data_IF_797911209104
#
_entry.id   IF_797911209104
#
_cell.length_a   1.000
_cell.length_b   1.000
_cell.length_c   1.000
_cell.angle_alpha   90.00
_cell.angle_beta   90.00
_cell.angle_gamma   90.00
#
_symmetry.space_group_name_H-M   'P 1'
#
loop_
_entity.id
_entity.type
_entity.pdbx_description
1 polymer ?
#
# COMPACT_ATOMS: atom_id res chain seq x y z
N UNK A 1 -13.69 -16.26 -8.92
CA UNK A 1 -13.71 -17.00 -10.31
C UNK A 1 -12.63 -18.49 -9.89
N UNK A 2 -13.03 -19.68 -10.17
CA UNK A 2 -11.52 -20.77 -10.60
C UNK A 2 -10.34 -20.30 -10.28
N UNK A 3 -9.83 -19.05 -11.19
CA UNK A 3 -8.77 -18.77 -11.09
C UNK A 3 -8.15 -17.75 -9.70
N UNK A 4 -9.26 -17.80 -9.26
CA UNK A 4 -8.07 -17.74 -7.48
C UNK A 4 -7.62 -18.89 -6.72
N UNK A 5 -7.79 -19.84 -7.10
CA UNK A 5 -6.79 -21.38 -6.54
C UNK A 5 -5.30 -20.29 -6.32
N UNK A 6 -5.48 -20.67 -4.83
CA UNK A 6 -3.93 -20.92 -3.83
C UNK A 6 -3.19 -21.48 -4.77
N UNK A 7 -3.07 -22.05 -5.43
CA UNK A 7 -2.46 -22.92 -6.04
C UNK A 7 -1.90 -22.61 -7.57
N UNK A 8 -1.00 -23.01 -7.78
CA UNK A 8 -0.26 -22.25 -8.93
C UNK A 8 -0.37 -23.48 -9.95
N UNK A 9 0.15 -23.00 -11.68
CA UNK A 9 0.07 -23.87 -12.53
C UNK A 9 1.23 -25.44 -12.44
N UNK A 10 2.22 -24.99 -11.78
CA UNK A 10 2.97 -25.62 -11.36
C UNK A 10 2.55 -26.82 -9.64
N UNK A 11 1.40 -26.68 -9.19
CA UNK A 11 1.05 -27.22 -8.13
C UNK A 11 1.38 -26.48 -7.01
N UNK A 12 1.77 -25.48 -7.08
CA UNK A 12 2.22 -25.23 -5.52
C UNK A 12 1.42 -23.83 -5.13
N UNK A 13 1.37 -23.88 -3.71
CA UNK A 13 -0.29 -22.85 -2.63
C UNK A 13 1.11 -21.62 -2.89
N UNK A 14 0.03 -20.87 -3.82
CA UNK A 14 0.01 -19.37 -3.81
C UNK A 14 -1.16 -18.68 -2.35
N UNK A 15 0.11 -18.22 -1.96
CA UNK A 15 -0.82 -17.08 -0.89
C UNK A 15 -0.46 -17.48 0.81
N UNK A 16 0.46 -18.67 0.60
CA UNK A 16 0.67 -18.99 1.59
C UNK A 16 2.00 -18.13 2.58
N UNK A 17 2.60 -17.72 1.75
CA UNK A 17 4.13 -16.51 2.01
C UNK A 17 4.27 -15.27 1.46
N UNK A 18 3.84 -15.68 -0.10
CA UNK A 18 3.30 -14.61 -0.82
C UNK A 18 1.63 -14.03 -1.07
N UNK A 19 1.58 -12.91 -1.89
CA UNK A 19 0.47 -12.12 -1.51
C UNK A 19 0.50 -12.48 -3.19
N UNK A 20 -1.15 -12.51 -3.69
CA UNK A 20 -1.23 -12.68 -5.47
C UNK A 20 -1.96 -11.69 -5.78
N UNK A 21 -1.05 -10.55 -6.20
CA UNK A 21 -1.41 -9.86 -7.08
C UNK A 21 -2.66 -9.74 -8.46
N UNK A 22 -2.31 -10.59 -9.06
CA UNK A 22 -3.49 -10.72 -9.90
C UNK A 22 -4.58 -11.05 -9.63
N UNK A 23 -4.99 -11.67 -8.07
CA UNK A 23 -6.14 -11.55 -7.90
C UNK A 23 -6.96 -10.39 -6.92
N UNK A 24 -5.76 -9.83 -6.55
CA UNK A 24 -6.33 -8.03 -6.05
C UNK A 24 -6.93 -7.35 -6.96
N UNK A 25 -5.77 -7.35 -8.21
CA UNK A 25 -6.21 -6.65 -9.31
C UNK A 25 -8.06 -6.49 -9.85
N UNK A 26 -8.18 -8.24 -10.16
CA UNK A 26 -9.44 -8.41 -10.40
C UNK A 26 -10.46 -8.07 -9.44
N UNK A 27 -10.32 -8.55 -8.27
CA UNK A 27 -11.54 -8.18 -7.23
C UNK A 27 -11.40 -6.40 -7.07
N UNK A 28 -10.47 -5.88 -7.28
CA UNK A 28 -10.69 -4.33 -7.75
C UNK A 28 -11.44 -3.73 -9.24
N UNK A 29 -11.08 -4.56 -9.92
CA UNK A 29 -11.83 -4.24 -11.34
C UNK A 29 -13.30 -4.70 -10.84
N UNK A 30 -13.58 -5.72 -10.89
CA UNK A 30 -15.19 -6.27 -10.33
C UNK A 30 -16.00 -4.98 -9.27
N UNK A 31 -14.97 -4.12 -8.17
CA UNK A 31 -15.73 -2.99 -7.47
C UNK A 31 -15.68 -1.92 -8.01
N UNK A 32 -15.02 -2.27 -10.12
CA UNK A 32 -15.10 -0.91 -10.41
C UNK A 32 -14.43 0.22 -9.86
N UNK A 33 -13.19 0.24 -9.10
CA UNK A 33 -13.11 1.49 -8.39
C UNK A 33 -11.96 2.35 -9.33
N UNK A 34 -12.29 3.70 -8.85
CA UNK A 34 -12.03 4.64 -9.88
C UNK A 34 -10.22 4.85 -9.54
N UNK A 35 -9.73 4.42 -8.50
CA UNK A 35 -7.95 4.72 -8.45
C UNK A 35 -7.76 3.65 -7.81
N UNK A 36 -6.80 2.71 -7.79
CA UNK A 36 -5.47 2.08 -7.03
C UNK A 36 -4.29 3.01 -6.47
N UNK A 37 -4.22 2.73 -4.52
CA UNK A 37 -3.09 3.39 -4.16
C UNK A 37 -2.14 2.15 -3.95
N UNK A 38 -1.02 2.12 -4.07
CA UNK A 38 -0.28 0.72 -3.82
C UNK A 38 1.04 1.27 -2.17
N UNK A 39 1.15 0.40 -1.88
CA UNK A 39 1.56 0.67 -0.16
C UNK A 39 2.46 -0.37 0.27
N UNK A 40 3.98 -0.12 0.04
CA UNK A 40 5.17 -1.07 0.21
C UNK A 40 4.65 -2.75 -0.55
N UNK A 41 4.68 -2.59 -1.70
CA UNK A 41 4.27 -3.93 -2.52
C UNK A 41 5.83 -3.99 -3.11
N UNK A 42 5.83 -5.32 -3.49
CA UNK A 42 7.30 -5.49 -3.95
C UNK A 42 7.52 -5.24 -5.77
N UNK A 43 8.49 -5.10 -6.19
CA UNK A 43 8.02 -5.06 -7.39
C UNK A 43 7.68 -5.83 -8.67
N UNK A 44 8.09 -6.77 -8.46
CA UNK A 44 7.03 -8.49 -9.24
C UNK A 44 5.48 -8.05 -9.15
N UNK A 45 5.26 -7.75 -7.70
CA UNK A 45 3.45 -7.32 -7.27
C UNK A 45 3.29 -6.23 -7.70
N UNK A 46 4.27 -4.86 -7.95
CA UNK A 46 3.89 -3.99 -8.63
C UNK A 46 3.35 -4.02 -9.69
N UNK A 47 4.35 -4.21 -10.31
CA UNK A 47 4.08 -4.72 -12.11
C UNK A 47 3.01 -5.47 -12.32
N UNK A 48 2.55 -6.79 -11.65
CA UNK A 48 1.59 -7.29 -11.90
C UNK A 48 0.35 -6.76 -11.83
N UNK A 49 -0.04 -6.27 -10.17
CA UNK A 49 -0.96 -5.53 -10.36
C UNK A 49 -1.15 -4.25 -11.20
N UNK A 50 -0.27 -3.65 -11.30
CA UNK A 50 -0.76 -2.24 -11.83
C UNK A 50 -0.73 -2.78 -13.27
N UNK A 51 -0.27 -3.97 -13.85
CA UNK A 51 -0.90 -4.27 -15.38
C UNK A 51 -2.03 -4.85 -15.50
N UNK A 52 -2.74 -5.67 -14.24
CA UNK A 52 -4.11 -6.11 -14.96
C UNK A 52 -4.99 -4.99 -14.22
N UNK A 53 -4.53 -4.10 -13.26
CA UNK A 53 -6.00 -2.61 -12.86
C UNK A 53 -6.30 -2.01 -14.02
N UNK A 54 -7.64 -2.22 -14.17
CA UNK A 54 -8.46 -1.09 -15.09
C UNK A 54 -8.04 -0.24 -14.50
N UNK A 55 -8.07 0.41 -13.55
CA UNK A 55 -8.72 1.55 -12.96
C UNK A 55 -6.41 2.23 -12.53
N UNK A 56 -6.30 3.73 -13.33
CA UNK A 56 -5.08 4.13 -12.75
C UNK A 56 -4.80 3.99 -11.18
N UNK A 57 -3.22 3.10 -11.89
CA UNK A 57 -2.37 2.86 -10.24
C UNK A 57 -1.46 3.81 -9.88
N UNK A 58 -1.10 4.52 -8.71
CA UNK A 58 -0.26 4.95 -8.08
C UNK A 58 0.56 4.46 -7.19
N UNK A 59 1.64 4.93 -7.02
CA UNK A 59 2.31 4.09 -5.81
C UNK A 59 2.85 5.39 -4.73
N UNK A 60 1.97 4.85 -3.56
CA UNK A 60 2.17 5.99 -2.67
C UNK A 60 3.08 5.52 -1.76
N UNK A 61 3.70 4.63 -1.22
CA UNK A 61 5.05 4.15 -0.49
C UNK A 61 5.37 2.96 -1.80
N UNK A 62 6.92 3.36 -1.88
CA UNK A 62 7.95 2.26 -2.43
C UNK A 62 8.19 1.15 -1.53
N UNK A 63 8.04 -0.06 -1.66
CA UNK A 63 8.98 -1.03 -0.82
C UNK A 63 10.82 -0.82 -0.80
N UNK A 64 10.89 -0.67 0.04
CA UNK A 64 12.12 -1.05 0.55
C UNK A 64 12.87 -1.86 1.17
N UNK A 65 14.30 -2.10 0.98
CA UNK A 65 14.82 -3.09 1.46
C UNK A 65 16.14 -2.76 2.96
N UNK A 66 15.69 -1.30 3.03
CA UNK A 66 16.94 -0.67 4.18
C UNK A 66 15.42 -0.61 5.33
N UNK A 67 14.22 -0.61 5.31
CA UNK A 67 13.06 -0.44 6.43
C UNK A 67 13.02 -1.70 6.53
N UNK A 68 13.36 -2.99 6.55
CA UNK A 68 12.73 -4.37 6.32
C UNK A 68 11.29 -4.54 6.04
N UNK A 69 11.57 -3.71 4.75
CA UNK A 69 10.23 -3.74 3.86
C UNK A 69 9.01 -3.20 4.42
N UNK A 70 9.12 -2.40 5.88
CA UNK A 70 8.36 -1.63 6.00
C UNK A 70 8.71 0.13 6.21
N UNK A 71 8.86 0.92 4.96
CA UNK A 71 9.26 1.90 4.69
C UNK A 71 8.75 3.02 5.60
N UNK A 72 7.17 3.19 5.44
CA UNK A 72 6.57 3.81 6.51
C UNK A 72 7.24 4.18 8.08
N UNK A 73 7.99 3.08 8.41
CA UNK A 73 8.51 2.95 9.74
C UNK A 73 9.54 4.35 9.62
N UNK A 74 9.68 4.95 8.68
CA UNK A 74 10.52 5.98 9.27
C UNK A 74 9.82 7.73 9.54
N UNK A 75 8.36 7.57 9.35
CA UNK A 75 7.64 8.84 9.68
C UNK A 75 7.83 8.66 11.12
N UNK A 76 7.64 7.28 12.13
CA UNK A 76 7.87 7.47 13.53
C UNK A 76 9.07 6.89 13.95
N UNK A 77 10.33 7.30 13.55
CA UNK A 77 11.16 7.72 13.76
C UNK A 77 11.91 8.63 13.97
N UNK A 78 12.88 8.84 14.81
CA UNK A 78 13.10 10.28 15.51
C UNK A 78 13.05 11.21 14.17
N UNK A 79 14.22 10.67 13.01
CA UNK A 79 13.79 11.12 11.81
C UNK A 79 12.51 11.93 11.38
N UNK A 80 11.39 11.30 11.39
CA UNK A 80 10.30 11.44 11.24
C UNK A 80 9.37 12.46 11.57
N UNK A 81 9.56 12.35 13.39
CA UNK A 81 9.41 13.55 14.27
C UNK A 81 9.70 14.86 13.65
N UNK A 82 11.14 14.91 13.50
CA UNK A 82 11.95 16.20 13.08
C UNK A 82 11.74 16.68 12.24
N UNK A 83 11.15 15.73 11.04
CA UNK A 83 11.15 16.55 9.77
C UNK A 83 9.57 17.07 9.61
N UNK A 84 8.64 16.62 10.12
CA UNK A 84 7.54 16.92 10.52
C UNK A 84 7.16 17.70 11.79
N UNK A 85 8.34 18.51 12.49
CA UNK A 85 8.06 18.63 13.67
C UNK A 85 7.03 20.04 13.94
N UNK A 86 6.89 20.96 12.36
CA UNK A 86 6.30 22.32 12.39
C UNK A 86 4.94 21.99 11.99
N UNK A 87 4.76 21.04 11.19
CA UNK A 87 3.47 20.58 11.00
C UNK A 87 2.89 20.00 11.65
N UNK A 88 3.32 19.03 12.53
CA UNK A 88 2.23 18.40 13.85
C UNK A 88 1.95 19.40 14.96
N UNK A 89 2.79 20.63 15.12
CA UNK A 89 2.80 21.52 16.03
C UNK A 89 1.42 22.34 15.32
N UNK A 90 1.35 22.54 14.02
CA UNK A 90 0.45 23.33 13.55
C UNK A 90 -1.19 22.39 13.43
N UNK A 91 -0.78 21.19 13.05
CA UNK A 91 -2.43 21.04 13.01
C UNK A 91 -2.62 21.04 14.83
N UNK A 92 -2.01 20.45 15.81
CA UNK A 92 -2.41 20.48 17.11
C UNK A 92 -3.17 21.27 17.71
N UNK A 93 -2.32 22.69 17.04
CA UNK A 93 -2.56 24.39 17.22
C UNK A 93 -4.35 24.41 16.77
N UNK A 94 -4.83 24.09 15.65
CA UNK A 94 -5.75 23.84 15.10
C UNK A 94 -7.10 22.98 15.65
N UNK A 95 -6.45 21.63 15.86
CA UNK A 95 -7.49 21.03 16.53
C UNK A 95 -7.63 21.56 18.01
N UNK A 96 -6.91 21.95 18.59
CA UNK A 96 -6.90 22.62 19.75
C UNK A 96 -8.12 24.19 19.72
N UNK A 97 -8.12 24.80 18.89
CA UNK A 97 -8.81 26.41 18.13
C UNK A 97 -10.39 25.55 18.22
N UNK A 98 -10.34 24.58 17.95
CA UNK A 98 -11.80 23.75 16.63
C UNK A 98 -12.56 23.26 18.34
N UNK A 99 -11.57 22.92 19.60
CA UNK A 99 -12.16 21.80 20.64
C UNK A 99 -12.73 23.24 21.65
N UNK A 100 -12.49 24.45 21.15
CA UNK A 100 -12.95 26.03 22.15
C UNK A 100 -14.16 25.89 21.26
N UNK A 101 -14.76 25.62 20.18
CA UNK A 101 -15.62 26.19 19.74
C UNK A 101 -17.02 25.20 19.93
#
# INVERSE_FOLDING_TARGET
PEEYSMISKTGYTIGWITCNPVAQALLLNNSSTDMNVLVGLCVGHDITFTRLSEAPVTTLIAKDRSSPHNPAAVLFSHYGKEFFASELKNIRRLEMKKKKE
#
